data_IF_447614209539
#
_entry.id   IF_447614209539
#
_cell.length_a   1.000
_cell.length_b   1.000
_cell.length_c   1.000
_cell.angle_alpha   90.00
_cell.angle_beta   90.00
_cell.angle_gamma   90.00
#
_symmetry.space_group_name_H-M   'P 1'
#
loop_
_entity.id
_entity.type
_entity.pdbx_description
1 polymer ?
#
# COMPACT_ATOMS: atom_id res chain seq x y z
N UNK A 1 -7.03 7.09 -4.07
CA UNK A 1 -7.98 5.35 -3.80
C UNK A 1 -8.32 5.92 -2.47
N UNK A 2 -9.04 5.37 -1.77
CA UNK A 2 -9.64 5.46 -0.55
C UNK A 2 -10.88 4.81 0.11
N UNK A 3 -10.99 4.17 0.81
CA UNK A 3 -11.80 2.95 1.00
C UNK A 3 -11.42 2.17 2.32
N UNK A 4 -12.05 0.99 2.73
CA UNK A 4 -12.10 0.27 3.88
C UNK A 4 -11.71 -1.38 3.80
N UNK A 5 -10.49 -1.45 4.19
CA UNK A 5 -9.67 -2.74 4.36
C UNK A 5 -9.54 -3.50 5.19
N UNK A 6 -9.95 -4.64 5.46
CA UNK A 6 -9.48 -5.78 6.25
C UNK A 6 -8.00 -5.93 6.53
N UNK A 7 -7.39 -5.34 7.53
CA UNK A 7 -6.13 -6.47 8.11
C UNK A 7 -6.09 -7.46 8.99
N UNK A 8 -5.44 -8.38 8.67
CA UNK A 8 -5.29 -9.92 8.55
C UNK A 8 -4.34 -10.06 9.31
N UNK A 9 -3.98 -10.29 10.69
CA UNK A 9 -2.70 -10.63 11.11
C UNK A 9 -2.63 -12.03 12.07
N UNK A 10 -2.11 -12.93 11.62
CA UNK A 10 -2.05 -14.34 12.14
C UNK A 10 -0.80 -14.30 13.66
N UNK A 11 -1.39 -14.96 14.64
CA UNK A 11 -0.68 -15.18 16.24
C UNK A 11 -0.12 -16.24 15.84
N UNK A 12 1.37 -16.46 16.48
CA UNK A 12 1.83 -17.85 16.79
C UNK A 12 0.66 -19.45 16.83
N UNK A 13 -0.53 -18.82 17.41
CA UNK A 13 -1.55 -20.06 17.75
C UNK A 13 -2.36 -20.12 16.43
N UNK A 14 -1.92 -19.60 15.25
CA UNK A 14 -2.58 -19.68 14.35
C UNK A 14 -4.00 -18.70 14.06
N UNK A 15 -4.10 -18.50 15.34
CA UNK A 15 -5.71 -17.26 15.39
C UNK A 15 -5.66 -15.97 14.34
N UNK A 16 -6.23 -16.29 13.42
CA UNK A 16 -6.29 -14.78 12.57
C UNK A 16 -6.96 -13.60 13.63
N UNK A 17 -6.99 -13.04 13.56
CA UNK A 17 -7.33 -11.26 13.62
C UNK A 17 -7.77 -10.31 12.37
N UNK A 18 -8.95 -9.89 12.22
CA UNK A 18 -9.34 -9.18 11.15
C UNK A 18 -9.87 -7.85 11.84
N UNK A 19 -9.13 -6.43 11.66
CA UNK A 19 -9.36 -5.36 12.12
C UNK A 19 -9.53 -4.84 10.75
N UNK A 20 -10.76 -3.93 10.52
CA UNK A 20 -11.40 -2.98 9.83
C UNK A 20 -10.70 -2.16 10.10
N UNK A 21 -9.84 -0.96 9.09
CA UNK A 21 -9.08 0.13 8.62
C UNK A 21 -9.65 0.80 7.56
N UNK A 22 -9.77 2.20 7.48
CA UNK A 22 -9.84 3.23 6.40
C UNK A 22 -8.77 3.20 6.01
N UNK A 23 -8.12 2.98 4.73
CA UNK A 23 -7.14 3.33 3.79
C UNK A 23 -7.32 4.49 2.87
N UNK A 24 -5.88 5.13 2.89
CA UNK A 24 -6.32 6.43 1.99
C UNK A 24 -4.87 6.09 1.03
N UNK A 25 -4.92 6.03 -0.46
CA UNK A 25 -3.84 6.08 -1.05
C UNK A 25 -3.75 7.07 -1.98
N UNK A 26 -2.89 7.82 -1.63
CA UNK A 26 -2.18 9.23 -1.85
C UNK A 26 -0.65 9.41 -2.63
N UNK A 27 -0.90 9.58 -3.99
CA UNK A 27 0.71 9.80 -4.18
C UNK A 27 1.16 8.13 -4.18
N UNK A 28 2.06 8.11 -3.80
CA UNK A 28 3.07 7.10 -3.16
C UNK A 28 2.55 6.52 -2.00
N UNK A 29 1.98 7.63 -0.73
CA UNK A 29 1.77 7.17 0.44
C UNK A 29 -0.02 6.74 0.78
N UNK A 30 0.82 5.13 1.56
CA UNK A 30 -0.60 4.54 1.89
C UNK A 30 -1.02 4.53 3.36
N UNK A 31 -1.80 5.53 4.04
CA UNK A 31 -2.45 5.44 4.96
C UNK A 31 -2.82 4.80 5.71
N UNK A 32 -3.67 4.22 7.04
CA UNK A 32 -4.38 3.47 7.71
C UNK A 32 -4.96 4.21 9.06
N UNK A 33 -5.99 4.40 9.03
CA UNK A 33 -6.59 4.95 9.96
C UNK A 33 -7.82 4.40 11.31
N UNK A 34 -8.16 4.24 12.13
CA UNK A 34 -8.81 3.59 12.89
C UNK A 34 -10.88 3.46 12.11
N UNK A 35 -10.50 4.77 11.68
CA UNK A 35 -11.99 4.87 11.38
C UNK A 35 -11.95 6.31 10.20
N UNK A 36 -12.61 6.38 9.19
CA UNK A 36 -12.48 7.97 8.40
C UNK A 36 -12.38 8.95 9.24
N UNK A 37 -11.32 9.35 8.45
CA UNK A 37 -10.66 10.78 8.93
C UNK A 37 -11.57 11.86 8.81
N UNK A 38 -11.88 12.47 9.52
CA UNK A 38 -12.78 13.47 9.25
C UNK A 38 -12.59 15.15 9.12
N UNK A 39 -10.80 15.06 9.29
CA UNK A 39 -9.88 16.26 8.68
C UNK A 39 -8.44 15.29 7.90
N UNK A 40 -8.23 16.70 7.44
CA UNK A 40 -6.82 16.07 6.77
C UNK A 40 -5.40 15.85 7.78
N UNK A 41 -5.62 16.94 9.24
CA UNK A 41 -4.45 16.83 9.54
C UNK A 41 -4.65 15.62 10.94
N UNK A 42 -5.47 15.10 10.95
CA UNK A 42 -5.75 13.94 11.47
C UNK A 42 -4.51 12.67 11.31
N UNK A 43 -3.76 12.29 12.48
CA UNK A 43 -2.50 11.61 12.56
C UNK A 43 -3.06 10.12 11.98
N UNK A 44 -2.53 9.53 10.73
CA UNK A 44 -2.65 8.09 10.55
C UNK A 44 -1.85 7.13 11.58
N UNK A 45 -2.91 5.79 12.05
CA UNK A 45 -2.08 4.86 12.76
C UNK A 45 -1.37 4.20 12.01
N UNK A 46 -0.88 3.72 10.90
CA UNK A 46 0.66 3.64 10.25
C UNK A 46 0.11 4.31 9.04
N UNK A 47 1.95 4.62 8.39
CA UNK A 47 2.04 5.64 7.27
C UNK A 47 3.02 4.05 6.24
N UNK A 48 3.20 4.08 5.37
CA UNK A 48 3.67 3.50 4.60
C UNK A 48 3.97 4.22 2.96
N UNK A 49 5.25 4.17 2.47
CA UNK A 49 5.94 4.44 1.25
C UNK A 49 5.68 3.54 0.31
N UNK A 50 4.82 3.46 -0.87
CA UNK A 50 4.80 2.36 -2.25
C UNK A 50 5.80 2.74 -2.89
N UNK A 51 7.24 2.04 -2.72
CA UNK A 51 8.16 2.05 -3.61
C UNK A 51 8.04 1.06 -4.88
N UNK A 52 9.34 0.87 -5.17
CA UNK A 52 9.49 -0.14 -6.36
C UNK A 52 9.92 -1.43 -5.34
N UNK A 53 10.00 -1.36 -4.13
CA UNK A 53 10.20 -2.27 -3.39
C UNK A 53 9.08 -3.14 -3.00
N UNK A 54 8.03 -2.71 -2.93
CA UNK A 54 7.24 -3.35 -2.52
C UNK A 54 6.68 -4.32 -3.42
N UNK A 55 5.90 -4.87 -2.97
CA UNK A 55 5.14 -6.51 -3.90
C UNK A 55 3.79 -6.62 -3.43
N UNK A 56 2.26 -6.39 -4.41
CA UNK A 56 1.20 -7.05 -4.30
C UNK A 56 0.94 -8.42 -5.04
N UNK A 57 0.70 -9.29 -4.17
CA UNK A 57 0.12 -10.81 -4.46
C UNK A 57 -1.26 -11.06 -4.42
N UNK A 58 -1.71 -10.89 -5.68
CA UNK A 58 -3.70 -11.29 -5.62
C UNK A 58 -3.93 -12.68 -4.64
N UNK A 59 -4.22 -12.77 -3.83
CA UNK A 59 -4.77 -13.84 -3.24
C UNK A 59 -5.72 -14.97 -3.48
N UNK A 60 -6.96 -13.73 -4.45
CA UNK A 60 -8.20 -13.92 -4.57
C UNK A 60 -8.75 -14.55 -3.58
N UNK A 61 -9.83 -14.96 -3.60
CA UNK A 61 -11.35 -15.61 -2.98
C UNK A 61 -10.80 -16.32 -1.76
N UNK A 62 -11.41 -15.86 -0.20
CA UNK A 62 -10.60 -16.78 0.67
C UNK A 62 -11.58 -16.42 2.12
N UNK A 63 -11.46 -17.77 2.92
CA UNK A 63 -12.76 -17.90 3.68
C UNK A 63 -12.17 -17.55 5.22
N UNK A 64 -12.34 -16.46 5.58
CA UNK A 64 -11.58 -16.25 7.35
C UNK A 64 -12.78 -16.13 7.97
N UNK A 65 -12.56 -16.86 9.23
CA UNK A 65 -13.94 -16.98 10.27
C UNK A 65 -15.23 -17.13 9.77
N UNK A 66 -15.80 -17.79 9.03
CA UNK A 66 -16.92 -18.32 8.20
C UNK A 66 -17.23 -16.88 7.16
N UNK A 67 -16.79 -15.88 7.01
CA UNK A 67 -16.76 -14.43 5.97
C UNK A 67 -15.58 -14.74 4.76
N UNK A 68 -16.61 -14.49 3.66
CA UNK A 68 -15.92 -14.24 2.73
C UNK A 68 -15.08 -13.14 2.03
N UNK A 69 -13.44 -12.78 2.00
CA UNK A 69 -12.81 -11.51 1.58
C UNK A 69 -12.00 -11.87 0.17
N UNK A 70 -11.75 -10.90 -0.32
CA UNK A 70 -10.92 -11.01 -1.20
C UNK A 70 -9.86 -10.45 -1.17
N UNK A 71 -8.86 -11.41 -0.69
CA UNK A 71 -7.47 -10.61 -0.30
C UNK A 71 -6.50 -10.45 -1.10
N UNK A 72 -5.14 -9.64 -0.66
CA UNK A 72 -4.14 -9.45 -1.54
C UNK A 72 -3.06 -9.25 0.04
N UNK A 73 -1.46 -9.73 -0.47
CA UNK A 73 -0.86 -9.82 0.38
C UNK A 73 0.34 -8.67 -0.22
N UNK A 74 0.46 -7.42 0.60
CA UNK A 74 1.57 -6.88 0.41
C UNK A 74 3.08 -6.67 1.19
N UNK A 75 4.16 -6.85 0.44
CA UNK A 75 5.42 -6.95 1.23
C UNK A 75 6.57 -6.17 0.33
N UNK A 76 7.75 -5.87 1.28
CA UNK A 76 8.71 -5.23 1.15
C UNK A 76 9.86 -6.39 0.14
N UNK A 77 10.47 -5.76 -1.12
CA UNK A 77 11.54 -6.70 -1.28
C UNK A 77 12.56 -6.89 -0.55
N UNK A 78 12.60 -5.68 0.86
CA UNK A 78 14.04 -5.83 1.33
C UNK A 78 13.71 -6.15 2.71
N UNK A 79 12.37 -6.37 3.07
CA UNK A 79 12.33 -7.34 4.12
C UNK A 79 10.95 -7.66 4.04
N UNK A 80 11.06 -9.07 4.02
CA UNK A 80 9.50 -10.41 3.96
C UNK A 80 9.06 -10.32 5.55
N UNK A 81 9.78 -9.43 6.66
CA UNK A 81 8.74 -9.49 7.37
C UNK A 81 7.93 -8.69 7.91
N UNK A 82 7.92 -7.54 7.17
CA UNK A 82 6.97 -6.84 6.64
C UNK A 82 5.93 -7.16 6.12
N UNK A 83 5.24 -8.43 6.12
CA UNK A 83 4.44 -8.69 5.05
C UNK A 83 3.27 -8.22 5.67
N UNK A 84 2.34 -7.57 5.38
CA UNK A 84 0.37 -7.42 5.52
C UNK A 84 -0.54 -7.97 4.65
N UNK A 85 -1.08 -8.94 4.98
CA UNK A 85 -2.27 -9.71 4.17
C UNK A 85 -3.63 -8.09 4.57
N UNK A 86 -3.81 -8.00 3.12
CA UNK A 86 -4.99 -7.13 3.48
C UNK A 86 -6.51 -7.64 2.91
N UNK A 87 -7.65 -7.11 2.60
CA UNK A 87 -8.81 -8.12 2.17
C UNK A 87 -9.80 -7.03 2.04
N UNK A 88 -11.20 -6.71 1.12
CA UNK A 88 -12.09 -6.06 0.76
C UNK A 88 -13.68 -6.95 0.83
N UNK A 89 -14.32 -6.37 0.69
CA UNK A 89 -15.70 -7.30 1.00
C UNK A 89 -16.25 -7.68 -0.58
N UNK A 90 -15.46 -7.22 -1.56
CA UNK A 90 -15.75 -7.62 -3.03
C UNK A 90 -14.48 -7.84 -3.50
N UNK A 91 -14.87 -8.22 -4.90
CA UNK A 91 -13.58 -8.66 -6.02
C UNK A 91 -13.17 -7.37 -6.62
N UNK A 92 -14.48 -6.41 -6.97
CA UNK A 92 -14.12 -4.69 -7.48
C UNK A 92 -13.53 -4.22 -6.67
N UNK A 93 -13.33 -4.11 -5.24
CA UNK A 93 -13.01 -3.24 -4.27
C UNK A 93 -11.39 -3.82 -4.30
N UNK A 94 -11.25 -4.91 -4.10
CA UNK A 94 -9.54 -5.54 -4.27
C UNK A 94 -8.72 -5.59 -5.37
N UNK A 95 -9.79 -5.78 -6.46
CA UNK A 95 -8.76 -5.30 -7.94
C UNK A 95 -8.48 -3.86 -7.89
N UNK A 96 -9.39 -3.15 -7.45
CA UNK A 96 -9.24 -1.44 -7.52
C UNK A 96 -8.04 -1.48 -6.58
N UNK A 97 -8.07 -1.77 -5.41
CA UNK A 97 -6.78 -1.78 -4.85
C UNK A 97 -5.81 -2.02 -5.26
N UNK A 98 -5.42 -3.60 -5.74
CA UNK A 98 -4.46 -3.77 -6.21
C UNK A 98 -3.55 -2.95 -7.30
N UNK A 99 -4.76 -2.60 -8.31
CA UNK A 99 -4.46 -1.65 -9.14
C UNK A 99 -3.93 -0.42 -8.89
N UNK A 100 -4.44 0.55 -7.99
CA UNK A 100 -4.12 1.23 -7.56
C UNK A 100 -2.54 1.60 -7.27
N UNK A 101 -2.39 0.54 -5.92
CA UNK A 101 -1.19 0.11 -5.12
C UNK A 101 -0.42 -0.11 -6.63
N UNK A 102 -0.28 -0.90 -7.33
CA UNK A 102 0.80 -1.22 -8.39
C UNK A 102 0.66 0.45 -9.28
N UNK A 103 -0.10 1.29 -9.53
CA UNK A 103 0.13 2.61 -9.74
C UNK A 103 1.06 3.21 -9.22
N UNK A 104 0.78 3.40 -8.07
CA UNK A 104 1.46 4.29 -7.13
C UNK A 104 3.17 4.22 -7.41
N UNK A 105 3.35 2.58 -7.86
CA UNK A 105 4.81 1.95 -7.68
C UNK A 105 5.65 3.00 -9.06
N UNK A 106 4.99 2.83 -10.07
CA UNK A 106 5.24 3.30 -11.32
C UNK A 106 5.12 4.86 -11.53
N UNK A 107 4.27 5.32 -10.17
CA UNK A 107 4.48 6.85 -10.42
C UNK A 107 5.93 7.26 -9.87
N UNK A 108 6.15 6.23 -8.76
CA UNK A 108 7.45 6.82 -7.92
C UNK A 108 8.58 6.59 -9.09
N UNK A 109 8.80 5.64 -9.59
CA UNK A 109 9.90 5.21 -10.98
C UNK A 109 9.97 6.32 -11.87
N UNK A 110 8.76 7.33 -12.39
CA UNK A 110 8.84 8.02 -13.00
C UNK A 110 9.49 9.37 -12.46
N UNK A 111 8.93 9.20 -11.28
CA UNK A 111 9.67 10.96 -10.68
C UNK A 111 11.32 10.73 -9.74
N UNK A 112 11.62 9.42 -9.88
CA UNK A 112 13.23 9.32 -9.75
C UNK A 112 13.34 9.54 -10.94
N UNK A 113 12.83 8.51 -12.03
CA UNK A 113 13.83 9.18 -13.56
C UNK A 113 14.41 10.33 -13.40
N UNK A 114 13.20 11.32 -13.82
CA UNK A 114 12.91 12.40 -13.97
C UNK A 114 13.85 13.64 -12.66
N UNK A 115 14.44 13.26 -11.69
CA UNK A 115 14.88 13.78 -11.00
C UNK A 115 16.51 13.81 -11.21
N UNK A 116 16.57 12.24 -11.49
CA UNK A 116 18.18 12.00 -12.29
C UNK A 116 18.71 12.69 -13.55
N UNK A 117 17.70 12.82 -14.39
CA UNK A 117 17.74 13.54 -15.24
C UNK A 117 17.73 14.54 -15.11
N UNK A 118 17.12 15.45 -14.26
CA UNK A 118 17.27 17.01 -14.25
C UNK A 118 18.65 17.42 -12.92
N UNK A 119 19.17 16.11 -12.31
CA UNK A 119 20.62 16.26 -11.65
C UNK A 119 21.74 16.21 -12.64
N UNK A 120 21.38 15.46 -13.64
CA UNK A 120 22.60 15.04 -14.62
C UNK A 120 23.17 16.41 -15.62
N UNK A 121 21.44 17.31 -15.09
CA UNK A 121 21.99 18.53 -16.60
C UNK A 121 22.38 19.72 -15.75
N UNK A 122 23.08 19.83 -14.19
CA UNK A 122 23.66 20.67 -13.77
C UNK A 122 25.01 21.22 -13.47
N UNK A 123 25.51 19.94 -14.34
CA UNK A 123 26.99 19.72 -14.27
C UNK A 123 27.12 20.13 -15.84
N UNK A 124 27.67 21.54 -15.89
CA UNK A 124 28.58 22.22 -16.81
C UNK A 124 28.40 24.01 -17.04
N UNK A 125 28.07 24.44 -16.01
CA UNK A 125 28.19 26.25 -16.57
C UNK A 125 29.63 25.92 -16.45
N UNK A 126 30.73 26.04 -17.09
CA UNK A 126 31.83 26.65 -16.69
C UNK A 126 32.58 28.28 -16.22
N UNK A 127 33.13 27.96 -15.36
CA UNK A 127 34.32 29.34 -14.96
C UNK A 127 34.86 29.53 -16.08
N UNK A 128 34.47 30.64 -16.49
CA UNK A 128 35.40 31.71 -17.15
C UNK A 128 35.69 33.03 -16.99
#
# INVERSE_FOLDING_TARGET
>A
MEGWLFIFTFNRLGLCCSHKRYFILKESFLRSFKAKPMSQMKEPNRSTIIDSNVRVIDNGRETIKKKVFFTFTMHSALNQRDQVKLGASSSEEAAKWIHSLKDAQLKENSNLEMNFLVSSKKKHSSLR
#
